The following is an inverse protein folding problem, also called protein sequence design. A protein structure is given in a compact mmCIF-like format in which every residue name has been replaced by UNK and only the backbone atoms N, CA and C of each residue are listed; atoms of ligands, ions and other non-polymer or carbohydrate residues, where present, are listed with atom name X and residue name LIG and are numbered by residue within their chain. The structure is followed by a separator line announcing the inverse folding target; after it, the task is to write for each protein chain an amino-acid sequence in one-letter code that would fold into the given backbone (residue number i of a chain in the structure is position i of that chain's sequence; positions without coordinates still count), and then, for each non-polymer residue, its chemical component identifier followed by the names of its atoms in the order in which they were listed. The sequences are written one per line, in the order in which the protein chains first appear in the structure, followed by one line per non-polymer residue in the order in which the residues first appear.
data_IF_894187454045
#
_entry.id   IF_894187454045
#
_cell.length_a   1.000
_cell.length_b   1.000
_cell.length_c   1.000
_cell.angle_alpha   90.00
_cell.angle_beta   90.00
_cell.angle_gamma   90.00
#
_symmetry.space_group_name_H-M   'P 1'
#
loop_
_entity.id
_entity.type
_entity.pdbx_description
1 polymer ?
#
# COMPACT_ATOMS: atom_id res chain seq x y z
N UNK A 1 -7.50 -19.49 -13.31
CA UNK A 1 -6.30 -19.42 -11.74
C UNK A 1 -5.95 -17.69 -11.79
N UNK A 2 -6.18 -17.20 -11.04
CA UNK A 2 -6.02 -15.50 -11.21
C UNK A 2 -4.25 -15.98 -11.54
N UNK A 3 -3.24 -15.03 -11.05
CA UNK A 3 -2.09 -14.85 -11.05
C UNK A 3 -2.14 -13.39 -10.29
N UNK A 4 -1.06 -13.87 -8.63
CA UNK A 4 -0.41 -13.01 -8.16
C UNK A 4 0.62 -12.35 -8.07
N UNK A 5 0.69 -11.18 -8.54
CA UNK A 5 2.56 -10.63 -8.44
C UNK A 5 2.96 -10.18 -7.64
N UNK A 6 4.28 -10.10 -6.92
CA UNK A 6 4.25 -9.76 -6.00
C UNK A 6 5.92 -9.16 -5.77
N UNK A 7 5.54 -7.39 -5.35
CA UNK A 7 6.71 -6.92 -5.51
C UNK A 7 7.84 -7.29 -4.25
N UNK A 8 9.07 -6.50 -4.33
CA UNK A 8 9.61 -7.48 -3.49
C UNK A 8 11.30 -6.26 -3.09
N UNK A 9 12.15 -6.66 -2.03
CA UNK A 9 13.63 -5.92 -2.10
C UNK A 9 14.65 -6.54 -2.58
N UNK A 10 15.25 -6.00 -3.55
CA UNK A 10 16.30 -6.99 -4.34
C UNK A 10 17.88 -6.55 -3.89
N UNK A 11 18.14 -5.52 -2.89
CA UNK A 11 19.29 -5.52 -2.29
C UNK A 11 19.05 -5.30 -1.13
N UNK A 12 20.60 -5.06 -0.19
CA UNK A 12 20.24 -4.32 1.48
C UNK A 12 19.82 -2.95 0.97
N UNK A 13 18.47 -2.32 2.11
CA UNK A 13 18.68 -1.66 2.47
C UNK A 13 18.50 -1.12 4.08
N UNK A 14 18.66 0.43 4.19
CA UNK A 14 18.64 0.30 6.17
C UNK A 14 17.47 -0.40 6.74
N UNK A 15 16.55 -0.67 6.24
CA UNK A 15 15.01 -1.40 7.04
C UNK A 15 14.99 -2.99 6.57
N UNK A 16 15.91 -3.46 5.87
CA UNK A 16 15.53 -4.45 5.36
C UNK A 16 16.77 -5.30 4.44
N UNK A 17 17.17 -6.93 4.84
CA UNK A 17 18.06 -7.35 3.79
C UNK A 17 17.35 -7.72 2.62
N UNK A 18 17.40 -7.12 2.02
CA UNK A 18 16.86 -7.67 0.20
C UNK A 18 17.72 -8.60 -0.76
N UNK A 19 16.83 -9.21 -1.04
CA UNK A 19 17.91 -10.38 -1.77
C UNK A 19 16.88 -10.63 -3.18
N UNK A 20 16.01 -10.52 -3.11
CA UNK A 20 15.05 -10.65 -4.03
C UNK A 20 15.75 -10.56 -5.49
N UNK A 21 15.44 -11.16 -6.87
CA UNK A 21 15.83 -11.08 -8.24
C UNK A 21 14.59 -9.94 -8.76
N UNK A 22 13.58 -9.35 -8.02
CA UNK A 22 12.73 -9.00 -9.11
C UNK A 22 11.27 -8.85 -9.23
N UNK A 23 10.25 -9.31 -9.42
CA UNK A 23 9.05 -9.31 -9.29
C UNK A 23 8.51 -10.99 -9.63
N UNK A 24 8.14 -11.41 -8.67
CA UNK A 24 7.55 -12.88 -8.42
C UNK A 24 6.02 -12.57 -9.28
N UNK A 25 5.74 -14.14 -9.87
CA UNK A 25 4.37 -14.70 -10.03
C UNK A 25 4.35 -15.97 -9.94
N UNK A 26 2.84 -16.13 -9.49
CA UNK A 26 2.26 -17.48 -9.05
C UNK A 26 0.70 -17.56 -9.42
N UNK A 27 0.90 -19.01 -9.73
CA UNK A 27 -0.76 -19.23 -9.96
C UNK A 27 -1.23 -19.31 -8.76
N UNK A 28 -2.86 -18.35 -8.48
CA UNK A 28 -3.25 -18.93 -7.14
C UNK A 28 -4.49 -19.77 -7.22
N UNK A 29 -4.84 -21.11 -6.65
CA UNK A 29 -6.02 -21.76 -6.69
C UNK A 29 -6.98 -21.23 -5.73
N UNK A 30 -8.01 -20.87 -6.32
CA UNK A 30 -9.03 -20.02 -5.83
C UNK A 30 -9.97 -20.94 -4.56
N UNK A 31 -9.64 -22.21 -4.98
CA UNK A 31 -10.54 -23.76 -4.03
C UNK A 31 -9.98 -23.76 -2.77
N UNK A 32 -8.15 -23.88 -2.77
CA UNK A 32 -7.90 -24.19 -2.05
C UNK A 32 -6.84 -22.90 -0.86
N UNK A 33 -6.59 -22.21 -1.63
CA UNK A 33 -5.41 -21.29 -1.37
C UNK A 33 -4.14 -21.42 -2.02
N UNK A 34 -4.00 -22.74 -2.51
CA UNK A 34 -2.39 -23.11 -2.80
C UNK A 34 -2.15 -22.23 -3.90
N UNK A 35 -0.53 -21.99 -3.67
CA UNK A 35 0.51 -20.88 -4.75
C UNK A 35 1.08 -22.01 -5.41
N UNK A 36 1.34 -21.61 -6.40
CA UNK A 36 2.44 -22.18 -7.41
C UNK A 36 3.33 -21.12 -7.89
N UNK A 37 4.88 -20.86 -7.80
CA UNK A 37 5.33 -20.34 -8.62
C UNK A 37 5.44 -20.43 -10.54
N UNK A 38 5.32 -19.05 -10.77
CA UNK A 38 5.06 -19.51 -12.47
C UNK A 38 6.61 -18.68 -13.24
N UNK A 39 6.38 -18.08 -12.90
CA UNK A 39 7.74 -16.90 -13.13
C UNK A 39 8.74 -15.80 -12.48
N UNK A 40 10.02 -15.88 -12.41
CA UNK A 40 10.56 -14.58 -11.73
C UNK A 40 10.81 -13.47 -12.96
N UNK A 41 10.38 -12.38 -13.27
CA UNK A 41 11.07 -11.16 -13.92
C UNK A 41 11.80 -10.72 -12.97
N UNK A 42 13.09 -11.01 -13.83
CA UNK A 42 14.21 -10.14 -13.30
C UNK A 42 14.46 -8.65 -14.15
N UNK A 43 15.47 -7.74 -13.50
CA UNK A 43 15.49 -6.59 -14.75
C UNK A 43 14.12 -5.66 -14.48
N UNK A 44 13.41 -6.04 -13.18
CA UNK A 44 12.16 -4.97 -12.89
C UNK A 44 12.94 -4.10 -12.05
N UNK A 45 14.39 -3.61 -12.14
CA UNK A 45 14.66 -2.25 -11.42
C UNK A 45 15.22 -2.61 -10.40
N UNK A 46 15.65 -1.63 -9.66
CA UNK A 46 15.88 -2.22 -7.63
C UNK A 46 14.68 -1.72 -6.92
N UNK A 47 14.82 -3.44 -6.25
CA UNK A 47 13.48 -3.24 -5.39
C UNK A 47 12.24 -2.52 -5.60
N UNK A 48 11.64 -3.37 -7.10
CA UNK A 48 10.34 -3.25 -7.42
C UNK A 48 9.44 -3.10 -6.02
N UNK A 49 9.03 -2.69 -4.81
CA UNK A 49 8.68 -3.00 -3.73
C UNK A 49 7.34 -3.16 -3.87
N UNK A 50 6.78 -2.20 -4.65
CA UNK A 50 5.20 -2.12 -4.67
C UNK A 50 4.35 -1.77 -5.81
N UNK A 51 3.42 -2.52 -5.71
CA UNK A 51 2.68 -3.36 -7.48
C UNK A 51 1.32 -3.30 -7.12
N UNK A 52 0.68 -2.48 -8.47
CA UNK A 52 -0.84 -2.81 -8.61
C UNK A 52 -1.03 -2.67 -9.87
N UNK A 53 -2.53 -2.98 -10.29
CA UNK A 53 -2.51 -2.82 -11.70
C UNK A 53 -4.29 -3.50 -12.22
N UNK A 54 -4.39 -3.75 -13.70
CA UNK A 54 -5.39 -4.23 -13.69
C UNK A 54 -5.66 -5.42 -14.15
N UNK A 55 -6.28 -6.32 -14.93
CA UNK A 55 -6.34 -7.51 -15.62
C UNK A 55 -4.99 -7.81 -16.55
N UNK A 56 -4.89 -6.71 -17.37
CA UNK A 56 -3.64 -6.88 -18.20
C UNK A 56 -2.34 -6.27 -18.21
N UNK A 57 -2.29 -5.15 -17.22
CA UNK A 57 -0.97 -4.09 -17.22
C UNK A 57 -1.05 -4.13 -15.66
N UNK A 58 0.50 -4.33 -15.14
CA UNK A 58 0.85 -4.39 -13.87
C UNK A 58 1.93 -2.75 -13.74
N UNK A 59 1.76 -2.46 -13.26
CA UNK A 59 2.26 -0.91 -12.23
C UNK A 59 3.31 -1.00 -11.27
N UNK A 60 4.74 -1.12 -11.37
CA UNK A 60 5.50 -1.39 -10.31
C UNK A 60 6.05 -0.18 -9.85
N UNK A 61 6.52 0.25 -8.51
CA UNK A 61 7.97 1.35 -8.20
C UNK A 61 8.54 0.69 -7.83
N UNK A 62 9.71 1.19 -8.07
CA UNK A 62 11.07 1.07 -7.84
C UNK A 62 11.63 2.10 -6.37
N UNK A 63 11.80 1.17 -5.34
CA UNK A 63 12.14 2.12 -3.82
C UNK A 63 13.48 2.18 -4.02
N UNK A 64 13.87 3.45 -4.83
CA UNK A 64 15.33 3.25 -5.03
C UNK A 64 15.81 4.80 -5.07
N UNK A 65 17.00 5.54 -4.75
CA UNK A 65 17.45 6.65 -4.82
C UNK A 65 18.39 7.24 -6.07
N UNK A 66 18.09 6.53 -6.81
CA UNK A 66 18.98 7.03 -7.73
C UNK A 66 19.05 8.28 -8.36
N UNK A 67 20.06 8.70 -8.41
CA UNK A 67 20.12 10.41 -9.69
C UNK A 67 19.52 10.39 -10.44
N UNK A 68 18.70 11.23 -10.55
CA UNK A 68 17.59 11.48 -11.28
C UNK A 68 18.93 11.95 -12.66
N UNK A 69 17.52 12.14 -13.95
CA UNK A 69 18.48 12.73 -15.19
C UNK A 69 17.31 13.79 -15.33
N UNK A 70 16.24 13.89 -15.34
CA UNK A 70 15.48 15.11 -15.12
C UNK A 70 15.78 16.02 -14.25
N UNK A 71 16.12 15.91 -12.91
CA UNK A 71 16.57 17.12 -12.03
C UNK A 71 17.93 16.49 -11.44
N UNK A 72 18.95 17.37 -12.19
CA UNK A 72 20.49 16.96 -12.00
C UNK A 72 20.68 17.47 -10.47
N UNK A 73 21.31 16.49 -9.88
CA UNK A 73 21.76 17.09 -8.09
C UNK A 73 20.46 16.76 -7.22
N UNK A 74 19.39 16.13 -8.11
CA UNK A 74 18.30 15.09 -7.06
C UNK A 74 18.67 13.76 -7.43
N UNK A 75 17.90 13.13 -6.17
CA UNK A 75 17.56 11.66 -5.87
C UNK A 75 16.14 11.43 -6.94
N UNK A 76 15.47 10.43 -7.73
CA UNK A 76 14.72 9.49 -7.60
C UNK A 76 14.21 8.24 -7.79
N UNK A 77 13.29 7.82 -7.33
CA UNK A 77 12.67 6.06 -7.58
C UNK A 77 11.75 6.40 -9.23
N UNK A 78 11.19 5.34 -9.70
CA UNK A 78 10.97 4.95 -10.80
C UNK A 78 9.59 4.47 -10.39
N UNK A 79 8.72 4.63 -11.41
CA UNK A 79 7.74 3.83 -12.04
C UNK A 79 7.32 3.07 -13.22
N UNK A 80 7.51 1.81 -13.35
CA UNK A 80 7.04 0.73 -14.71
C UNK A 80 5.94 0.40 -15.00
N UNK A 81 5.62 0.56 -15.96
CA UNK A 81 3.92 -0.52 -16.42
C UNK A 81 4.86 -1.59 -16.92
N UNK A 82 3.68 -2.46 -16.87
CA UNK A 82 4.19 -3.79 -17.54
C UNK A 82 3.15 -4.77 -18.41
N UNK A 83 3.21 -5.24 -19.12
CA UNK A 83 1.90 -5.58 -19.95
C UNK A 83 2.28 -7.05 -19.58
N UNK A 84 0.91 -7.66 -19.01
CA UNK A 84 0.94 -9.39 -18.40
C UNK A 84 0.99 -10.50 -19.69
N UNK A 85 1.84 -10.84 -19.10
CA UNK A 85 2.03 -11.96 -20.09
C UNK A 85 1.07 -13.44 -19.90
N UNK A 86 0.64 -13.99 -20.48
CA UNK A 86 -0.21 -15.51 -20.46
C UNK A 86 0.64 -16.80 -19.35
N UNK A 87 1.79 -16.43 -19.60
CA UNK A 87 3.03 -17.60 -18.65
C UNK A 87 3.26 -16.81 -17.35
N UNK A 88 2.23 -15.73 -17.02
CA UNK A 88 2.71 -14.85 -15.60
C UNK A 88 4.02 -13.94 -15.62
N UNK A 89 4.89 -13.71 -17.04
CA UNK A 89 5.41 -13.00 -16.94
C UNK A 89 5.15 -11.59 -17.44
N UNK A 90 6.18 -10.71 -17.52
CA UNK A 90 5.72 -9.16 -17.98
C UNK A 90 6.92 -8.78 -18.69
N UNK A 91 6.41 -7.80 -19.48
CA UNK A 91 6.96 -7.03 -20.77
C UNK A 91 7.00 -5.77 -20.13
N UNK A 92 8.27 -5.06 -19.76
CA UNK A 92 7.52 -3.46 -19.89
C UNK A 92 7.16 -2.92 -21.14
N UNK A 93 6.71 -1.95 -20.68
CA UNK A 93 5.65 -1.16 -21.74
C UNK A 93 5.92 0.41 -21.64
N UNK A 94 6.28 0.99 -20.49
CA UNK A 94 7.46 2.11 -19.92
C UNK A 94 7.70 2.37 -18.74
N UNK A 95 8.20 3.35 -18.71
CA UNK A 95 9.24 3.76 -17.88
C UNK A 95 9.66 5.19 -17.10
N UNK A 96 9.24 5.97 -16.17
CA UNK A 96 9.34 7.33 -15.92
C UNK A 96 10.07 7.46 -14.29
N UNK A 97 10.98 8.28 -13.75
CA UNK A 97 11.22 9.18 -13.06
C UNK A 97 10.48 9.79 -12.39
N UNK A 98 10.20 9.52 -11.15
CA UNK A 98 8.78 9.66 -9.77
C UNK A 98 9.06 11.28 -9.47
N UNK A 99 10.19 11.81 -9.58
CA UNK A 99 10.43 12.99 -9.02
C UNK A 99 10.82 13.09 -7.46
N UNK A 100 11.01 11.83 -6.91
CA UNK A 100 11.25 11.80 -5.85
C UNK A 100 11.61 10.66 -5.35
N UNK A 101 12.55 10.22 -4.23
CA UNK A 101 13.80 9.40 -3.47
C UNK A 101 12.44 8.29 -3.12
N UNK A 102 12.70 6.61 -3.06
CA UNK A 102 12.50 5.92 -2.57
C UNK A 102 10.34 5.95 -2.68
N UNK A 103 10.57 5.82 -3.65
CA UNK A 103 9.07 5.26 -4.53
C UNK A 103 8.26 4.59 -3.76
N UNK A 104 6.95 4.26 -3.01
CA UNK A 104 7.01 3.09 -2.00
C UNK A 104 5.96 2.71 -2.36
N UNK A 105 4.99 3.28 -3.08
CA UNK A 105 3.24 3.06 -3.38
C UNK A 105 2.84 3.55 -4.43
N UNK A 106 1.79 3.11 -5.40
CA UNK A 106 1.32 2.97 -6.35
C UNK A 106 -0.13 2.99 -6.30
N UNK A 107 -1.27 3.53 -6.74
CA UNK A 107 -2.32 4.06 -6.90
C UNK A 107 -2.90 4.00 -8.39
N UNK A 108 -4.03 3.31 -8.90
CA UNK A 108 -4.84 3.38 -10.37
C UNK A 108 -6.22 4.29 -9.54
N UNK A 109 -6.23 5.14 -10.56
CA UNK A 109 -7.68 5.93 -10.46
C UNK A 109 -9.20 4.88 -10.64
N UNK A 110 -10.17 5.19 -10.32
CA UNK A 110 -11.51 4.31 -10.47
C UNK A 110 -12.02 3.90 -12.02
N UNK A 111 -11.35 4.66 -12.56
CA UNK A 111 -11.76 5.00 -13.98
C UNK A 111 -10.33 4.28 -15.09
N UNK A 112 -9.27 4.03 -14.37
CA UNK A 112 -8.29 3.75 -14.92
C UNK A 112 -7.43 4.29 -15.75
N UNK A 113 -7.77 5.98 -15.55
CA UNK A 113 -6.94 6.95 -16.37
C UNK A 113 -6.11 7.23 -16.30
N UNK A 114 -5.61 7.17 -14.82
CA UNK A 114 -4.31 7.80 -13.75
C UNK A 114 -3.96 7.02 -13.01
N UNK A 115 -2.58 6.90 -12.51
CA UNK A 115 -1.79 6.69 -11.84
C UNK A 115 -1.28 7.58 -10.83
N UNK A 116 -1.04 7.28 -9.37
CA UNK A 116 -0.91 7.96 -8.37
C UNK A 116 0.46 7.21 -8.45
N UNK A 117 1.71 7.90 -7.54
CA UNK A 117 2.61 7.31 -7.00
C UNK A 117 3.22 8.10 -5.94
N UNK A 118 3.54 7.50 -4.41
CA UNK A 118 4.26 8.03 -3.17
C UNK A 118 5.77 8.17 -3.49
N UNK A 119 6.27 9.17 -2.73
CA UNK A 119 8.23 8.97 -2.93
C UNK A 119 7.92 9.42 -1.60
N UNK A 120 8.53 8.73 -0.68
CA UNK A 120 8.77 8.27 0.56
C UNK A 120 10.36 9.55 0.88
N UNK A 121 11.04 8.96 0.45
CA UNK A 121 12.39 9.82 0.29
C UNK A 121 12.00 11.74 -0.31
N UNK A 122 12.37 12.87 0.15
CA UNK A 122 11.47 13.88 -0.67
C UNK A 122 10.37 14.07 -0.32
N UNK A 123 9.53 13.33 0.00
CA UNK A 123 7.99 13.87 0.72
C UNK A 123 7.21 14.30 -0.47
N UNK A 124 6.61 13.76 -1.63
CA UNK A 124 6.16 14.16 -2.77
C UNK A 124 5.13 12.91 -3.12
N UNK A 125 4.43 13.31 -4.21
CA UNK A 125 3.82 12.47 -5.04
C UNK A 125 3.27 12.90 -6.45
N UNK A 126 3.39 12.05 -7.21
CA UNK A 126 3.55 12.35 -8.97
C UNK A 126 1.90 11.71 -9.22
N UNK A 127 1.69 12.46 -10.88
CA UNK A 127 0.59 11.64 -11.35
C UNK A 127 0.80 11.64 -12.69
N UNK A 128 0.47 10.13 -12.95
CA UNK A 128 0.56 9.65 -14.47
C UNK A 128 -0.48 9.44 -15.49
N UNK A 129 -0.74 10.31 -16.45
CA UNK A 129 -1.99 9.66 -17.38
C UNK A 129 -1.54 8.28 -18.03
N UNK A 130 -2.55 7.67 -18.23
CA UNK A 130 -2.76 6.30 -18.67
C UNK A 130 -2.92 5.92 -20.26
N UNK A 131 -2.09 5.51 -20.97
CA UNK A 131 -2.73 5.59 -22.36
C UNK A 131 -3.20 4.06 -22.42
N UNK A 132 -4.01 4.10 -23.76
CA UNK A 132 -5.03 2.85 -24.14
C UNK A 132 -4.67 1.73 -23.71
N UNK A 133 -2.94 1.76 -24.08
CA UNK A 133 -2.46 0.02 -24.35
C UNK A 133 -1.69 0.51 -22.26
N UNK A 134 -2.39 0.85 -21.33
CA UNK A 134 -1.95 0.97 -19.72
C UNK A 134 -0.73 1.11 -19.91
N UNK A 135 0.47 1.84 -21.31
CA UNK A 135 1.25 2.20 -20.75
C UNK A 135 1.02 3.62 -19.89
N UNK A 136 2.46 4.44 -19.56
CA UNK A 136 1.98 5.69 -18.74
C UNK A 136 2.40 6.58 -19.75
N UNK A 137 1.98 8.34 -19.69
CA UNK A 137 2.62 9.13 -20.06
C UNK A 137 3.38 9.63 -19.29
N UNK A 138 4.50 11.15 -19.82
CA UNK A 138 5.21 11.63 -18.99
C UNK A 138 4.33 11.92 -17.47
N UNK A 139 4.66 12.33 -16.37
CA UNK A 139 3.69 13.01 -15.57
C UNK A 139 2.88 14.26 -15.54
N UNK A 140 2.18 14.30 -15.39
CA UNK A 140 0.98 15.15 -15.72
C UNK A 140 1.06 16.44 -14.75
N UNK A 141 1.37 15.82 -13.24
CA UNK A 141 1.52 16.98 -12.07
C UNK A 141 2.57 16.30 -11.09
N UNK A 142 3.16 16.99 -10.30
CA UNK A 142 4.21 16.52 -9.33
C UNK A 142 4.03 17.75 -7.77
N UNK A 143 3.74 17.00 -6.71
CA UNK A 143 3.35 18.06 -5.49
C UNK A 143 4.58 17.29 -4.57
N UNK A 144 5.22 18.21 -4.03
CA UNK A 144 6.50 18.19 -3.03
C UNK A 144 6.08 18.82 -1.96
N UNK A 145 6.25 18.75 -0.59
CA UNK A 145 5.76 18.89 0.72
C UNK A 145 7.05 19.37 1.51
N UNK A 146 7.25 19.99 2.54
CA UNK A 146 8.06 20.59 3.82
C UNK A 146 7.16 19.88 4.81
N UNK A 147 7.98 20.38 5.82
CA UNK A 147 7.63 20.20 6.97
C UNK A 147 7.82 18.68 7.80
N UNK A 148 8.36 19.11 9.04
CA UNK A 148 8.41 17.87 9.90
C UNK A 148 7.47 17.92 11.12
N UNK A 149 6.86 16.76 11.48
CA UNK A 149 6.37 16.91 13.02
C UNK A 149 7.09 16.76 14.39
N UNK A 150 8.71 16.07 13.98
CA UNK A 150 9.21 15.64 15.12
C UNK A 150 9.04 15.30 16.14
N UNK A 151 7.99 14.85 16.22
CA UNK A 151 7.26 13.84 17.27
C UNK A 151 8.10 12.65 17.61
N UNK A 152 8.57 11.67 16.64
CA UNK A 152 9.55 10.80 16.58
C UNK A 152 10.49 11.17 15.19
N UNK A 153 11.78 11.69 15.98
CA UNK A 153 13.13 12.51 14.63
C UNK A 153 13.45 11.74 13.90
N UNK A 154 13.60 10.55 14.38
CA UNK A 154 14.71 9.41 13.10
C UNK A 154 13.37 8.65 12.40
N UNK A 155 12.40 9.27 12.44
CA UNK A 155 11.33 8.60 11.57
C UNK A 155 10.19 9.93 10.98
N UNK A 156 10.73 11.33 11.31
CA UNK A 156 9.32 12.84 10.96
C UNK A 156 10.52 13.69 11.32
N UNK A 157 11.60 13.32 10.39
CA UNK A 157 12.17 14.66 10.06
C UNK A 157 12.13 15.72 9.02
N UNK A 158 11.10 15.07 8.36
CA UNK A 158 10.81 15.30 6.77
C UNK A 158 9.69 15.28 6.61
N UNK A 159 8.97 15.65 5.30
CA UNK A 159 7.69 14.65 4.89
C UNK A 159 8.05 13.66 4.43
N UNK A 160 7.08 12.63 4.49
CA UNK A 160 7.50 11.10 3.67
C UNK A 160 5.74 10.80 3.50
N UNK A 161 5.82 10.80 2.06
CA UNK A 161 4.43 10.82 1.60
C UNK A 161 4.68 8.93 1.36
N UNK A 162 3.46 8.07 2.18
CA UNK A 162 3.91 6.94 2.17
C UNK A 162 2.85 6.33 1.50
N UNK A 163 1.63 6.44 1.06
CA UNK A 163 0.33 5.87 0.48
C UNK A 163 -0.13 7.28 -0.61
N UNK A 164 -0.72 6.87 -1.63
CA UNK A 164 -2.08 7.39 -2.15
C UNK A 164 -3.28 6.51 -2.36
N UNK A 165 -4.48 7.21 -1.85
CA UNK A 165 -5.71 6.51 -1.95
C UNK A 165 -6.90 7.23 -3.27
N UNK A 166 -7.31 6.88 -4.04
CA UNK A 166 -8.58 7.57 -4.80
C UNK A 166 -10.09 7.27 -3.97
N UNK A 167 -9.98 8.84 -3.99
CA UNK A 167 -12.11 8.89 -4.02
C UNK A 167 -12.54 8.97 -5.18
N UNK A 168 -13.85 9.03 -5.42
CA UNK A 168 -14.72 9.17 -7.11
C UNK A 168 -14.38 10.49 -7.28
N UNK A 169 -13.72 11.55 -6.50
CA UNK A 169 -13.56 12.19 -6.97
C UNK A 169 -12.13 13.05 -6.85
N UNK A 170 -11.87 12.33 -6.43
CA UNK A 170 -9.81 12.79 -6.37
C UNK A 170 -9.09 11.88 -5.42
N UNK A 171 -8.18 12.19 -4.98
CA UNK A 171 -7.63 11.90 -4.08
C UNK A 171 -6.62 12.14 -2.35
N UNK A 172 -6.49 11.40 -1.70
CA UNK A 172 -5.97 11.07 -0.57
C UNK A 172 -4.55 11.16 -0.43
N UNK A 173 -3.51 11.40 0.24
CA UNK A 173 -2.23 10.95 0.51
C UNK A 173 -1.63 11.28 1.81
N UNK A 174 -1.21 9.92 2.61
CA UNK A 174 -1.01 9.74 3.79
C UNK A 174 0.99 10.46 3.98
N UNK A 175 0.87 11.26 4.48
CA UNK A 175 2.24 12.00 5.02
C UNK A 175 2.36 11.81 6.49
N UNK A 176 3.06 10.38 6.46
CA UNK A 176 3.93 9.76 7.49
C UNK A 176 4.78 10.67 8.59
N UNK A 177 5.73 11.52 7.75
CA UNK A 177 6.34 12.88 8.60
C UNK A 177 6.11 13.81 8.82
N UNK A 178 4.67 14.60 8.72
CA UNK A 178 4.55 15.37 8.88
C UNK A 178 3.30 15.30 9.79
N UNK A 179 2.84 14.54 10.13
CA UNK A 179 1.55 14.03 10.57
C UNK A 179 0.22 14.23 10.18
N UNK A 180 -0.36 14.41 8.72
CA UNK A 180 -0.84 14.68 7.75
C UNK A 180 -1.82 13.93 6.80
N UNK A 181 -3.05 14.22 6.46
CA UNK A 181 -3.68 13.05 5.30
C UNK A 181 -3.24 14.56 3.99
N UNK A 182 -3.19 14.78 3.05
CA UNK A 182 -3.38 15.51 2.34
C UNK A 182 -4.49 15.23 1.21
N UNK A 183 -5.62 15.85 1.04
CA UNK A 183 -6.77 15.98 0.32
C UNK A 183 -6.58 16.61 -0.93
N UNK A 184 -6.91 16.13 -1.81
CA UNK A 184 -7.13 16.90 -3.60
C UNK A 184 -8.55 16.63 -4.09
N UNK A 185 -8.49 17.44 -5.15
CA UNK A 185 -9.75 16.95 -5.84
C UNK A 185 -9.01 16.83 -7.11
N UNK A 186 -9.43 15.82 -8.38
CA UNK A 186 -9.00 15.51 -9.75
C UNK A 186 -9.85 17.00 -10.68
N UNK A 187 -8.80 17.58 -11.31
CA UNK A 187 -9.19 18.32 -12.25
C UNK A 187 -8.67 17.39 -13.62
N UNK A 188 -9.67 16.38 -14.37
CA UNK A 188 -9.88 15.62 -15.28
C UNK A 188 -9.13 16.29 -16.71
N UNK A 189 -9.33 17.33 -16.75
CA UNK A 189 -9.26 17.99 -18.00
C UNK A 189 -7.81 18.51 -18.23
N UNK A 190 -7.55 19.11 -17.12
CA UNK A 190 -5.67 19.77 -16.98
C UNK A 190 -4.92 18.74 -16.52
N UNK A 191 -5.45 17.28 -16.18
CA UNK A 191 -4.67 16.15 -15.72
C UNK A 191 -3.72 16.75 -14.28
N UNK A 192 -4.77 16.88 -13.22
CA UNK A 192 -3.85 18.13 -12.24
C UNK A 192 -4.71 17.23 -10.70
N UNK A 193 -4.14 17.14 -9.87
CA UNK A 193 -4.84 17.41 -8.37
C UNK A 193 -4.76 18.98 -8.05
N UNK A 194 -5.97 19.08 -7.66
CA UNK A 194 -6.17 20.66 -6.86
C UNK A 194 -6.74 20.69 -5.97
N UNK A 195 -7.13 21.86 -5.13
CA UNK A 195 -8.04 22.41 -4.13
C UNK A 195 -7.60 21.46 -2.74
N UNK A 196 -6.43 21.22 -2.53
CA UNK A 196 -5.16 20.81 -1.22
C UNK A 196 -5.92 21.34 -0.12
N UNK A 197 -5.66 20.18 0.37
CA UNK A 197 -6.32 20.54 1.94
C UNK A 197 -5.65 19.18 3.14
N UNK A 198 -5.17 19.69 3.98
CA UNK A 198 -4.60 19.03 5.24
C UNK A 198 -6.11 18.86 6.34
N UNK A 199 -5.42 17.28 6.83
CA UNK A 199 -5.81 16.93 8.05
C UNK A 199 -4.82 16.81 8.67
N UNK A 200 -4.60 18.08 9.94
CA UNK A 200 -3.26 17.22 11.09
C UNK A 200 -4.00 16.34 11.50
N UNK A 201 -2.50 15.43 12.10
CA UNK A 201 -2.67 14.14 13.24
C UNK A 201 -2.20 14.29 14.77
N UNK A 202 -2.77 13.75 15.48
CA UNK A 202 -1.64 13.99 17.01
C UNK A 202 -0.10 13.70 16.45
N UNK A 203 0.26 14.17 16.93
CA UNK A 203 1.56 14.45 16.93
C UNK A 203 2.25 13.47 17.26
N UNK A 204 3.20 12.42 16.22
CA UNK A 204 3.70 10.80 16.44
C UNK A 204 2.77 9.77 15.59
N UNK A 205 1.60 10.17 15.05
CA UNK A 205 0.97 9.51 14.26
C UNK A 205 1.49 8.59 13.20
N UNK A 206 1.83 9.06 12.46
CA UNK A 206 2.41 8.87 11.46
C UNK A 206 1.51 7.75 10.05
N UNK A 207 0.64 8.82 9.73
CA UNK A 207 -0.19 8.10 8.70
C UNK A 207 0.58 7.09 7.50
N UNK A 208 0.01 6.01 7.61
CA UNK A 208 0.35 5.15 6.02
C UNK A 208 -0.07 4.54 5.13
N UNK A 209 -0.97 4.00 5.18
CA UNK A 209 -2.11 3.26 4.16
C UNK A 209 -3.46 4.03 4.72
N UNK A 210 -4.24 3.72 3.66
CA UNK A 210 -5.10 4.24 3.61
C UNK A 210 -6.32 2.93 3.36
N UNK A 211 -7.77 2.23 3.75
CA UNK A 211 -8.69 1.87 2.96
C UNK A 211 -9.85 2.52 3.12
N UNK A 212 -10.53 2.81 2.05
CA UNK A 212 -11.43 3.97 1.97
C UNK A 212 -13.03 2.59 1.63
N UNK A 213 -14.43 2.93 1.62
CA UNK A 213 -15.64 2.70 0.93
C UNK A 213 -16.30 3.95 1.00
N UNK A 214 -16.89 4.40 -0.40
CA UNK A 214 -17.83 5.64 0.20
C UNK A 214 -18.89 4.68 -0.23
N UNK A 215 -19.08 3.86 -0.27
CA UNK A 215 -20.55 2.71 0.09
C UNK A 215 -20.55 3.31 1.23
N UNK A 216 -20.09 2.78 1.92
CA UNK A 216 -19.98 2.79 3.49
C UNK A 216 -19.68 4.35 4.24
N UNK A 217 -19.33 4.97 3.62
CA UNK A 217 -18.90 6.76 3.60
C UNK A 217 -18.24 6.76 4.76
N UNK A 218 -17.20 5.67 4.67
CA UNK A 218 -15.22 5.68 6.28
C UNK A 218 -14.37 5.73 5.03
N UNK A 219 -13.27 5.95 5.79
CA UNK A 219 -12.11 5.54 5.33
C UNK A 219 -10.74 5.22 7.12
N UNK A 220 -10.54 4.16 6.52
CA UNK A 220 -9.69 3.50 7.48
C UNK A 220 -8.40 3.67 7.57
N UNK A 221 -7.55 4.92 8.40
CA UNK A 221 -5.82 5.00 8.21
C UNK A 221 -5.53 4.37 8.99
N UNK A 222 -4.65 3.45 8.37
CA UNK A 222 -3.83 3.08 9.06
C UNK A 222 -2.15 3.82 9.83
N UNK A 223 -2.02 4.19 11.14
CA UNK A 223 -0.75 4.65 11.49
C UNK A 223 0.81 4.01 11.92
N UNK A 224 1.11 4.23 11.32
CA UNK A 224 2.50 3.48 11.50
C UNK A 224 3.38 3.20 13.16
N UNK A 225 3.11 5.03 13.31
CA UNK A 225 4.05 4.88 14.36
C UNK A 225 3.41 4.68 15.68
N UNK A 226 2.03 5.29 15.79
CA UNK A 226 0.99 5.33 17.19
C UNK A 226 0.45 3.34 17.28
N UNK A 227 0.57 3.04 16.05
CA UNK A 227 0.61 1.71 16.39
C UNK A 227 -1.70 1.44 16.25
N UNK A 228 -1.99 2.42 15.65
CA UNK A 228 -3.52 2.86 15.64
C UNK A 228 -4.14 2.46 13.81
N UNK A 229 -5.43 2.21 13.98
CA UNK A 229 -6.37 2.61 12.76
C UNK A 229 -7.58 3.87 13.64
N UNK A 230 -7.14 4.90 12.79
CA UNK A 230 -8.18 6.30 12.96
C UNK A 230 -9.19 5.67 11.79
N UNK A 231 -10.60 5.86 12.62
CA UNK A 231 -11.65 5.70 11.57
C UNK A 231 -12.31 7.43 11.14
N UNK A 232 -12.00 7.68 10.02
CA UNK A 232 -13.11 9.26 9.29
C UNK A 232 -14.54 8.81 8.84
N UNK A 233 -15.12 9.78 8.93
CA UNK A 233 -16.56 9.71 7.98
C UNK A 233 -15.57 10.30 6.33
N UNK A 234 -16.24 9.66 5.38
CA UNK A 234 -15.76 10.18 3.94
C UNK A 234 -17.20 10.60 2.98
N UNK A 235 -17.14 11.81 2.92
CA UNK A 235 -18.19 12.49 2.36
C UNK A 235 -18.20 11.77 0.88
N UNK A 236 -19.37 10.85 0.26
CA UNK A 236 -19.26 10.27 -0.96
C UNK A 236 -19.24 11.26 -1.97
N UNK A 237 -19.68 12.34 -1.87
CA UNK A 237 -20.18 13.68 -3.07
C UNK A 237 -18.80 14.32 -3.41
N UNK A 238 -18.11 14.55 -1.98
CA UNK A 238 -17.16 15.33 -2.56
C UNK A 238 -15.81 14.83 -2.06
N UNK A 239 -15.58 13.35 -1.87
CA UNK A 239 -14.51 12.26 -1.83
C UNK A 239 -13.56 13.08 -0.66
N UNK A 240 -14.16 13.73 0.26
CA UNK A 240 -13.33 14.26 1.23
C UNK A 240 -13.52 13.31 2.90
N UNK A 241 -12.45 12.93 3.52
CA UNK A 241 -12.65 12.80 4.69
C UNK A 241 -13.02 13.79 6.16
N UNK A 242 -13.84 14.01 6.78
CA UNK A 242 -14.12 15.02 8.00
C UNK A 242 -12.51 14.95 8.61
N UNK A 243 -12.63 16.44 9.05
CA UNK A 243 -11.12 16.89 9.84
C UNK A 243 -10.88 16.21 11.11
N UNK A 244 -12.24 15.18 11.85
CA UNK A 244 -11.88 14.66 13.05
C UNK A 244 -12.18 13.08 12.85
N UNK A 245 -11.27 12.10 13.05
CA UNK A 245 -11.48 10.97 13.81
C UNK A 245 -12.82 10.70 14.56
N UNK A 246 -13.84 9.64 14.58
CA UNK A 246 -14.46 9.27 14.83
C UNK A 246 -13.86 8.32 16.12
N UNK A 247 -12.60 7.39 15.80
CA UNK A 247 -12.15 6.64 16.86
C UNK A 247 -10.83 6.98 16.16
N UNK A 248 -9.90 6.24 16.99
CA UNK A 248 -8.30 5.61 17.25
C UNK A 248 -8.54 4.38 17.51
N UNK A 249 -7.84 3.87 17.18
CA UNK A 249 -8.07 1.64 17.67
C UNK A 249 -6.49 0.97 17.53
N UNK A 250 -6.15 0.59 18.42
CA UNK A 250 -4.89 0.04 18.60
C UNK A 250 -4.94 -0.89 17.65
N UNK A 251 -3.82 -1.52 16.99
CA UNK A 251 -3.41 -3.06 16.13
C UNK A 251 -2.08 -4.28 16.67
N UNK A 252 -2.17 -3.56 17.92
CA UNK A 252 -1.28 -4.21 19.00
C UNK A 252 -2.23 -4.65 20.33
N UNK A 253 -1.80 -6.11 20.46
CA UNK A 253 -2.33 -6.40 22.11
C UNK A 253 -1.73 -5.67 22.90
N UNK A 254 -3.23 -5.41 24.11
CA UNK A 254 -2.57 -4.55 25.27
C UNK A 254 -1.17 -5.01 26.08
N UNK A 255 -0.85 -5.97 26.11
CA UNK A 255 -0.10 -6.96 26.90
C UNK A 255 1.17 -7.13 26.02
N UNK A 256 1.29 -5.99 25.07
CA UNK A 256 2.32 -6.65 23.94
C UNK A 256 3.53 -5.88 24.80
N UNK A 257 4.46 -7.34 24.87
CA UNK A 257 6.36 -6.34 25.24
C UNK A 257 7.39 -6.72 24.35
N UNK A 258 7.57 -6.92 22.99
CA UNK A 258 8.28 -7.01 22.47
C UNK A 258 9.11 -5.81 21.99
N UNK A 259 9.76 -5.66 20.76
CA UNK A 259 9.88 -4.87 19.98
C UNK A 259 9.19 -3.55 19.41
N UNK A 260 9.59 -2.61 19.33
CA UNK A 260 8.54 -1.56 19.14
C UNK A 260 7.64 -1.69 17.75
N UNK A 261 6.67 -1.67 17.80
CA UNK A 261 5.60 -2.43 16.79
C UNK A 261 5.60 -1.03 15.66
N UNK A 262 5.60 -1.31 14.70
CA UNK A 262 5.19 -0.46 13.50
C UNK A 262 4.03 -1.24 12.57
N UNK A 263 2.89 -0.19 12.67
CA UNK A 263 1.73 -0.66 11.89
C UNK A 263 2.17 -0.51 10.21
N UNK A 264 1.85 -1.40 9.19
CA UNK A 264 2.18 -1.99 8.01
C UNK A 264 0.95 -1.62 7.12
N UNK A 265 -0.57 -2.47 6.93
CA UNK A 265 -1.32 -2.50 5.97
C UNK A 265 -2.36 -2.83 6.34
N UNK A 266 -3.34 -2.27 5.44
CA UNK A 266 -4.78 -2.08 5.62
C UNK A 266 -6.02 -2.53 4.94
N UNK A 267 -7.34 -3.32 4.64
CA UNK A 267 -7.93 -3.76 4.13
C UNK A 267 -8.91 -3.89 4.59
N UNK A 268 -10.43 -3.68 3.97
CA UNK A 268 -11.85 -3.84 3.92
C UNK A 268 -11.68 -4.99 3.39
N UNK A 269 -12.80 -6.02 3.90
CA UNK A 269 -13.01 -7.27 4.01
C UNK A 269 -13.95 -7.08 2.57
N UNK A 270 -13.76 -8.40 1.62
CA UNK A 270 -14.40 -7.52 0.66
C UNK A 270 -16.15 -8.02 0.05
N UNK A 271 -16.81 -8.80 1.94
CA UNK A 271 -18.16 -8.28 2.43
C UNK A 271 -18.68 -7.39 3.23
N UNK A 272 -17.29 -6.15 3.10
CA UNK A 272 -17.83 -4.87 4.09
C UNK A 272 -18.08 -4.83 5.45
N UNK A 273 -17.18 -6.15 6.09
CA UNK A 273 -17.76 -6.32 7.06
C UNK A 273 -17.01 -6.22 8.02
N UNK A 274 -15.75 -6.17 8.07
CA UNK A 274 -14.64 -6.57 8.35
C UNK A 274 -13.47 -5.56 8.03
N UNK A 275 -12.28 -4.70 8.86
CA UNK A 275 -10.82 -4.18 8.18
C UNK A 275 -10.02 -5.65 8.99
N UNK A 276 -8.83 -5.58 8.29
CA UNK A 276 -7.95 -6.67 8.65
C UNK A 276 -6.51 -5.37 8.79
N UNK A 277 -5.46 -5.16 9.82
CA UNK A 277 -4.74 -4.68 9.94
C UNK A 277 -3.11 -5.34 9.79
N UNK A 278 -2.32 -5.23 9.26
CA UNK A 278 -0.99 -5.88 9.25
C UNK A 278 -0.33 -4.98 10.48
N UNK A 279 0.70 -5.79 11.36
CA UNK A 279 1.70 -4.83 12.24
C UNK A 279 2.90 -5.56 12.60
N UNK A 280 4.12 -4.92 11.98
CA UNK A 280 5.77 -5.25 11.75
C UNK A 280 6.25 -5.13 13.57
N UNK A 281 6.68 -6.32 13.19
CA UNK A 281 7.64 -6.36 15.09
C UNK A 281 6.48 -6.93 15.92
N UNK A 282 5.48 -6.79 16.03
CA UNK A 282 4.09 -7.80 16.46
C UNK A 282 3.95 -8.75 15.53
N UNK A 283 4.33 -9.06 14.24
CA UNK A 283 4.14 -9.99 13.47
C UNK A 283 2.87 -10.38 13.55
N UNK A 284 1.88 -9.75 13.17
CA UNK A 284 0.17 -10.20 13.18
C UNK A 284 -0.59 -9.65 12.51
N UNK A 285 -1.57 -9.92 12.37
CA UNK A 285 -2.89 -9.15 11.89
C UNK A 285 -4.01 -8.90 12.91
N UNK A 286 -4.22 -7.54 13.26
CA UNK A 286 -5.58 -7.64 13.34
C UNK A 286 -6.90 -7.76 12.96
N UNK A 287 -8.00 -7.93 13.64
CA UNK A 287 -9.34 -8.12 12.92
C UNK A 287 -10.32 -7.07 13.42
N UNK A 288 -11.00 -6.40 12.84
CA UNK A 288 -12.01 -5.65 13.45
C UNK A 288 -13.43 -5.90 12.61
N UNK A 289 -14.78 -5.93 13.81
CA UNK A 289 -15.52 -6.01 13.23
C UNK A 289 -16.31 -3.96 12.55
N UNK A 290 -16.35 -4.17 11.83
CA UNK A 290 -17.14 -2.93 11.41
C UNK A 290 -19.02 -2.67 11.85
N UNK A 291 -18.69 -1.84 13.26
CA UNK A 291 -19.95 -1.83 13.38
C UNK A 291 -21.17 -0.60 12.62
N UNK A 292 -22.40 -0.76 13.42
CA UNK A 292 -23.65 0.49 12.30
C UNK A 292 -23.42 1.79 12.02
N UNK A 293 -22.39 2.47 12.99
CA UNK A 293 -21.78 3.31 12.83
C UNK A 293 -20.18 4.16 12.31
N UNK A 294 -19.95 3.02 11.32
CA UNK A 294 -18.80 2.69 10.82
C UNK A 294 -17.40 2.52 11.69
N UNK A 295 -17.68 2.53 13.34
CA UNK A 295 -16.99 2.31 14.29
C UNK A 295 -16.07 0.66 14.07
N UNK A 296 -14.81 0.34 14.46
CA UNK A 296 -14.17 -0.79 14.40
C UNK A 296 -14.16 -1.61 16.20
N UNK A 297 -14.66 -2.50 16.24
CA UNK A 297 -14.92 -3.25 17.04
C UNK A 297 -13.92 -4.63 17.00
N UNK A 298 -12.59 -4.44 17.92
CA UNK A 298 -11.44 -5.69 18.02
C UNK A 298 -12.38 -7.19 17.92
N UNK A 299 -11.88 -7.94 16.95
CA UNK A 299 -12.29 -9.56 17.12
C UNK A 299 -11.26 -10.32 17.74
N UNK A 300 -9.95 -10.09 16.99
CA UNK A 300 -9.14 -10.81 17.34
C UNK A 300 -7.62 -10.23 16.45
N UNK A 301 -6.15 -10.56 17.48
CA UNK A 301 -4.96 -10.20 16.70
C UNK A 301 -4.26 -11.28 16.63
N UNK A 302 -4.01 -11.97 15.95
CA UNK A 302 -2.86 -13.39 15.15
C UNK A 302 -2.04 -13.27 14.80
N UNK A 303 -0.70 -13.99 14.90
CA UNK A 303 0.52 -14.02 14.17
C UNK A 303 0.16 -14.38 12.77
N UNK A 304 0.86 -13.62 11.60
CA UNK A 304 1.15 -13.58 10.22
C UNK A 304 2.10 -14.66 10.24
N UNK A 305 2.47 -15.85 10.82
CA UNK A 305 3.40 -16.83 10.74
C UNK A 305 4.41 -16.97 10.06
N UNK A 306 5.19 -15.45 10.36
CA UNK A 306 6.09 -15.01 9.59
C UNK A 306 6.35 -13.62 9.91
N UNK A 307 7.87 -12.63 9.91
CA UNK A 307 8.16 -11.91 10.47
C UNK A 307 8.31 -10.33 9.33
N UNK A 308 8.32 -9.75 9.75
CA UNK A 308 7.69 -8.70 9.31
C UNK A 308 6.68 -8.46 7.97
N UNK A 309 5.08 -8.59 8.27
CA UNK A 309 4.11 -8.38 7.64
C UNK A 309 4.15 -7.03 6.96
N UNK A 310 4.40 -7.38 5.49
CA UNK A 310 4.33 -5.70 5.06
C UNK A 310 3.78 -5.39 4.57
N UNK A 311 2.92 -6.08 3.35
CA UNK A 311 1.39 -5.83 3.19
C UNK A 311 0.77 -7.50 3.40
N UNK A 312 -0.86 -7.09 3.82
CA UNK A 312 -1.67 -8.21 3.02
C UNK A 312 -2.56 -8.02 1.66
N UNK A 313 -2.90 -9.40 1.19
CA UNK A 313 -3.68 -8.83 0.22
C UNK A 313 -5.33 -9.28 0.79
N UNK A 314 -6.62 -9.25 0.25
CA UNK A 314 -7.57 -9.39 0.41
C UNK A 314 -8.16 -9.83 -0.89
N UNK A 315 -8.38 -11.35 -0.73
CA UNK A 315 -9.29 -11.88 -2.37
C UNK A 315 -10.15 -13.11 -2.17
N UNK A 316 -11.49 -12.51 -2.47
CA UNK A 316 -12.83 -13.47 -2.22
C UNK A 316 -12.53 -13.56 -0.52
N UNK A 317 -12.88 -14.87 0.04
CA UNK A 317 -12.58 -14.81 1.41
C UNK A 317 -11.02 -15.45 2.21
N UNK A 318 -9.76 -15.24 1.08
CA UNK A 318 -8.39 -14.97 1.36
C UNK A 318 -8.19 -13.67 1.57
N UNK A 319 -7.15 -14.24 2.53
CA UNK A 319 -6.26 -13.42 3.65
C UNK A 319 -4.52 -13.79 3.35
N UNK A 320 -3.87 -13.19 2.67
CA UNK A 320 -2.35 -13.32 2.03
C UNK A 320 -2.41 -12.50 3.06
N UNK A 321 -0.72 -12.96 3.68
CA UNK A 321 0.28 -12.09 3.90
C UNK A 321 1.82 -12.06 3.88
N UNK A 322 2.36 -11.14 3.43
CA UNK A 322 3.92 -11.23 3.04
C UNK A 322 4.83 -11.07 4.28
N UNK A 323 5.56 -11.78 4.11
CA UNK A 323 6.35 -11.52 5.40
C UNK A 323 8.00 -11.87 5.06
N UNK A 324 8.17 -10.09 4.97
CA UNK A 324 9.51 -9.54 4.86
C UNK A 324 10.82 -10.48 4.51
N UNK A 325 11.15 -10.88 6.06
CA UNK A 325 11.96 -10.68 6.74
C UNK A 325 12.31 -12.79 6.57
N UNK A 326 11.32 -13.14 6.84
CA UNK A 326 11.12 -14.81 6.48
C UNK A 326 10.85 -15.29 5.51
N UNK A 327 10.95 -14.29 4.20
CA UNK A 327 11.01 -14.98 3.09
C UNK A 327 9.71 -15.54 2.60
N UNK A 328 8.31 -15.27 3.00
CA UNK A 328 7.09 -16.15 3.02
C UNK A 328 5.75 -15.57 2.61
N UNK A 329 5.33 -16.14 1.70
CA UNK A 329 3.50 -15.48 1.69
C UNK A 329 2.52 -16.27 2.25
N UNK A 330 2.00 -16.67 3.36
CA UNK A 330 1.09 -17.34 4.17
C UNK A 330 -0.05 -16.88 3.39
N UNK A 331 -1.18 -18.04 3.65
CA UNK A 331 -2.58 -18.00 3.44
C UNK A 331 -3.57 -18.61 4.13
N UNK A 332 -4.37 -17.48 4.75
CA UNK A 332 -5.15 -17.29 5.33
C UNK A 332 -7.19 -17.31 4.41
N UNK A 333 -7.64 -18.19 5.49
CA UNK A 333 -9.16 -18.32 4.81
C UNK A 333 -10.48 -17.15 5.80
N UNK A 334 -11.09 -16.29 5.24
CA UNK A 334 -11.71 -15.50 6.18
C UNK A 334 -13.41 -16.00 6.27
N UNK A 335 -13.46 -16.33 7.72
CA UNK A 335 -15.29 -16.62 7.79
C UNK A 335 -15.61 -15.01 7.83
N UNK A 336 -16.51 -15.45 7.25
CA UNK A 336 -17.82 -14.02 6.28
C UNK A 336 -18.57 -13.93 7.52
N UNK A 337 -18.84 -14.30 8.70
CA UNK A 337 -19.60 -13.66 9.76
C UNK A 337 -19.06 -13.50 10.80
N UNK A 338 -17.82 -13.86 10.93
CA UNK A 338 -16.87 -13.69 12.25
C UNK A 338 -15.82 -12.67 11.86
N UNK A 339 -15.10 -12.66 10.85
CA UNK A 339 -14.33 -12.01 10.56
C UNK A 339 -12.44 -12.95 10.77
N UNK A 340 -13.07 -13.86 11.38
CA UNK A 340 -11.52 -14.69 12.12
C UNK A 340 -10.90 -15.51 10.54
N UNK A 341 -9.31 -15.46 11.05
CA UNK A 341 -8.77 -15.95 10.21
C UNK A 341 -8.33 -17.59 10.16
N UNK A 342 -8.70 -18.31 9.67
CA UNK A 342 -8.04 -19.81 9.78
C UNK A 342 -6.72 -20.19 8.76
N UNK A 343 -5.59 -20.57 8.96
CA UNK A 343 -4.44 -20.82 8.19
C UNK A 343 -4.85 -22.02 7.40
N UNK A 344 -4.85 -21.78 5.71
CA UNK A 344 -5.11 -22.76 4.96
C UNK A 344 -4.09 -24.12 4.51
N UNK A 345 -3.37 -24.31 5.39
CA UNK A 345 -2.03 -24.81 5.38
C UNK A 345 -0.89 -24.91 4.20
N UNK A 346 -1.22 -23.49 3.31
CA UNK A 346 -0.88 -23.22 1.80
C UNK A 346 0.32 -21.78 2.68
N UNK A 347 1.71 -22.31 2.32
CA UNK A 347 2.56 -21.76 2.49
C UNK A 347 3.25 -21.36 1.29
N UNK A 348 4.26 -20.45 0.75
CA UNK A 348 5.38 -20.44 -0.36
C UNK A 348 6.42 -19.34 -0.27
N UNK A 349 7.49 -19.77 -0.64
CA UNK A 349 8.46 -19.02 -0.36
C UNK A 349 8.89 -18.06 -1.69
N UNK A 350 9.07 -16.91 -1.02
CA UNK A 350 9.26 -15.83 -2.19
C UNK A 350 10.02 -14.95 -1.40
N UNK A 351 11.75 -14.51 -1.82
CA UNK A 351 12.61 -13.78 -1.28
C UNK A 351 12.01 -12.31 -1.13
N UNK A 352 12.80 -11.86 0.48
CA UNK A 352 12.17 -10.46 0.79
C UNK A 352 10.42 -9.77 0.26
N UNK A 353 9.43 -10.01 -0.08
CA UNK A 353 8.42 -10.20 -0.57
C UNK A 353 7.98 -8.82 0.22
N UNK A 354 7.10 -7.95 0.20
CA UNK A 354 6.81 -6.63 0.37
C UNK A 354 5.70 -6.11 -0.41
N UNK A 355 4.58 -6.92 -1.21
CA UNK A 355 3.30 -6.31 -1.65
C UNK A 355 3.07 -7.30 -2.61
N UNK A 356 1.35 -7.18 -2.68
CA UNK A 356 0.57 -8.33 -3.56
C UNK A 356 -0.19 -7.85 -4.35
N UNK A 357 -0.59 -7.96 -5.34
CA UNK A 357 -1.59 -7.81 -6.06
C UNK A 357 -2.27 -9.11 -7.49
N UNK A 358 -3.55 -9.28 -7.02
CA UNK A 358 -4.07 -10.06 -7.94
C UNK A 358 -4.67 -10.14 -9.19
N UNK A 359 -4.25 -10.33 -10.36
CA UNK A 359 -4.93 -10.45 -12.22
C UNK A 359 -5.98 -11.22 -12.20
N UNK A 360 -7.27 -10.91 -12.79
CA UNK A 360 -7.95 -12.38 -12.97
C UNK A 360 -7.79 -12.61 -13.97
#
# INVERSE_FOLDING_TARGET
MPNLYVGTYTRKEGHVDGHAKGIYSYSFDDATGALKLLKVTEGAGINPSYVFGTNSTLYAVNESNEPSQLHPGEETGFISAYKMEKDGGLTQISRYETGGAYTCHVALSPNGDFVSVANYGGGSLSLYPVNADGSLAPASDHHRYEGASMAIPERQEASHIHSTAWTPTGLLAADLGTDRLVQYKLDADNKKLVDEEFITRPPGSGPRHLALSPELGVGYVINELDNTVSVYPLDAKTGKLGHEALQNISTVPKDYSGPAPLASDIHISTNGKFVYAATRFCHSIAIYKILADSRLELVEILPTRGETPRDILLYKDFVLAVNQDTNSIDVFRADGETGKLTYTGNSIDCPSPSSMFIAQ
#
